data_IF_552243432429
#
_entry.id   IF_552243432429
#
_cell.length_a   1.000
_cell.length_b   1.000
_cell.length_c   1.000
_cell.angle_alpha   90.00
_cell.angle_beta   90.00
_cell.angle_gamma   90.00
#
_symmetry.space_group_name_H-M   'P 1'
#
loop_
_entity.id
_entity.type
_entity.pdbx_description
1 polymer ?
#
# COMPACT_ATOMS: atom_id res chain seq x y z
N UNK A 1 -14.47 22.63 -8.08
CA UNK A 1 -14.82 21.95 -6.85
C UNK A 1 -15.00 22.82 -5.42
N UNK A 2 -16.23 23.00 -4.39
CA UNK A 2 -15.56 23.81 -3.31
C UNK A 2 -15.03 23.26 -2.44
N UNK A 3 -13.66 23.98 -2.00
CA UNK A 3 -12.18 23.38 -1.23
C UNK A 3 -12.88 23.23 -0.04
N UNK A 4 -14.20 24.04 0.40
CA UNK A 4 -14.92 22.93 1.81
C UNK A 4 -15.61 21.87 2.09
N UNK A 5 -16.32 21.58 1.42
CA UNK A 5 -16.86 20.15 0.56
C UNK A 5 -15.79 19.45 0.76
N UNK A 6 -14.46 19.44 0.01
CA UNK A 6 -14.05 18.60 -0.28
C UNK A 6 -12.94 18.24 1.08
N UNK A 7 -12.49 19.35 1.99
CA UNK A 7 -12.46 19.34 3.14
C UNK A 7 -13.51 19.03 4.39
N UNK A 8 -14.75 19.22 4.60
CA UNK A 8 -15.76 18.31 4.54
C UNK A 8 -15.63 16.93 4.88
N UNK A 9 -15.56 16.44 3.59
CA UNK A 9 -15.57 15.39 3.15
C UNK A 9 -14.46 14.18 3.80
N UNK A 10 -13.09 15.03 3.72
CA UNK A 10 -11.81 14.38 3.80
C UNK A 10 -12.41 14.45 5.36
N UNK A 11 -12.56 15.36 6.56
CA UNK A 11 -12.72 15.15 8.23
C UNK A 11 -13.69 14.06 8.36
N UNK A 12 -14.91 13.85 7.83
CA UNK A 12 -16.24 12.80 7.97
C UNK A 12 -15.75 11.71 7.46
N UNK A 13 -15.20 11.61 6.62
CA UNK A 13 -14.21 10.15 6.11
C UNK A 13 -13.29 9.72 7.06
N UNK A 14 -12.75 10.94 7.67
CA UNK A 14 -11.57 10.69 8.99
C UNK A 14 -12.39 10.12 9.95
N UNK A 15 -13.49 10.69 10.65
CA UNK A 15 -13.84 10.26 11.60
C UNK A 15 -14.50 8.80 11.70
N UNK A 16 -15.27 8.42 10.16
CA UNK A 16 -16.15 7.15 9.75
C UNK A 16 -15.10 6.18 10.58
N UNK A 17 -13.99 6.61 9.46
CA UNK A 17 -12.68 5.04 9.80
C UNK A 17 -12.34 5.04 10.96
N UNK A 18 -12.15 6.30 12.15
CA UNK A 18 -11.79 5.71 13.24
C UNK A 18 -12.32 5.49 13.50
N UNK A 19 -13.99 5.76 13.89
CA UNK A 19 -15.47 4.86 14.68
C UNK A 19 -15.39 3.57 14.33
N UNK A 20 -15.15 2.81 12.65
CA UNK A 20 -15.03 1.60 12.60
C UNK A 20 -14.06 0.99 12.87
N UNK A 21 -12.35 1.63 13.16
CA UNK A 21 -11.64 0.71 13.55
C UNK A 21 -11.90 0.41 15.21
N UNK A 22 -12.35 1.53 16.13
CA UNK A 22 -12.63 1.67 16.96
C UNK A 22 -13.67 0.28 17.60
N UNK A 23 -14.85 0.53 16.59
CA UNK A 23 -15.60 -0.64 17.39
C UNK A 23 -15.01 -2.34 16.14
N UNK A 24 -14.01 -2.26 15.61
CA UNK A 24 -13.47 -3.49 15.41
C UNK A 24 -12.23 -3.68 16.61
N UNK A 25 -11.45 -2.63 16.91
CA UNK A 25 -10.19 -3.40 17.81
C UNK A 25 -10.50 -2.82 19.20
N UNK A 26 -11.06 -2.24 19.93
CA UNK A 26 -11.71 -1.73 21.00
C UNK A 26 -11.10 -0.44 21.38
N UNK A 27 -10.91 0.53 20.32
CA UNK A 27 -9.91 1.40 20.09
C UNK A 27 -8.66 1.24 20.54
N UNK A 28 -7.69 0.23 19.99
CA UNK A 28 -6.69 -0.56 21.35
C UNK A 28 -5.78 -0.79 19.60
N UNK A 29 -5.15 0.03 19.16
CA UNK A 29 -4.00 -0.45 17.94
C UNK A 29 -2.92 -0.96 18.32
N UNK A 30 -3.28 -2.41 17.67
CA UNK A 30 -2.46 -3.43 17.83
C UNK A 30 -1.58 -3.43 16.07
N UNK A 31 -0.45 -4.02 16.37
CA UNK A 31 0.52 -3.98 14.99
C UNK A 31 0.20 -5.54 14.13
N UNK A 32 -0.15 -6.95 15.55
CA UNK A 32 -0.11 -8.10 14.82
C UNK A 32 -0.97 -8.74 16.20
N UNK A 33 -1.60 -9.56 15.74
CA UNK A 33 -2.74 -9.88 16.77
C UNK A 33 -4.16 -10.32 15.87
N UNK A 34 -5.43 -11.33 16.45
CA UNK A 34 -6.36 -11.33 15.77
C UNK A 34 -7.28 -10.13 15.57
N UNK A 35 -7.33 -9.09 16.27
CA UNK A 35 -7.47 -7.78 16.03
C UNK A 35 -6.67 -6.90 15.28
N UNK A 36 -5.59 -6.93 14.73
CA UNK A 36 -4.77 -6.10 14.18
C UNK A 36 -5.56 -5.32 12.90
N UNK A 37 -5.17 -3.63 13.08
CA UNK A 37 -5.91 -3.23 12.05
C UNK A 37 -5.19 -2.65 10.62
N UNK A 38 -3.67 -2.59 10.85
CA UNK A 38 -2.35 -2.32 10.07
C UNK A 38 -2.42 -2.46 9.32
N UNK A 39 -2.83 -3.57 8.95
CA UNK A 39 -2.89 -3.98 7.43
C UNK A 39 -3.45 -3.20 6.21
N UNK A 40 -4.51 -2.36 6.96
CA UNK A 40 -4.85 -1.81 6.10
C UNK A 40 -4.31 -0.26 5.45
N UNK A 41 -3.02 0.19 6.97
CA UNK A 41 -2.07 1.20 5.93
C UNK A 41 -1.11 0.50 5.46
N UNK A 42 -0.30 -0.36 6.07
CA UNK A 42 0.78 -0.66 5.48
C UNK A 42 0.97 -2.61 5.45
N UNK A 43 1.46 -3.05 4.28
CA UNK A 43 1.49 -4.16 3.98
C UNK A 43 2.38 -5.07 4.76
N UNK A 44 2.11 -6.31 5.57
CA UNK A 44 2.82 -7.14 6.12
C UNK A 44 3.03 -8.53 5.44
N UNK A 45 4.77 -8.75 5.57
CA UNK A 45 5.02 -9.67 4.62
C UNK A 45 4.77 -11.14 5.14
N UNK A 46 4.67 -11.75 4.49
CA UNK A 46 3.77 -13.07 5.55
C UNK A 46 4.69 -13.71 6.36
N UNK A 47 4.26 -14.36 6.84
CA UNK A 47 5.59 -15.17 8.06
C UNK A 47 6.40 -15.87 7.57
N UNK A 48 6.37 -16.72 6.41
CA UNK A 48 7.22 -17.24 6.22
C UNK A 48 8.44 -16.92 5.27
N UNK A 49 8.19 -15.61 4.67
CA UNK A 49 8.90 -14.70 3.20
C UNK A 49 10.54 -14.54 4.22
N UNK A 50 11.12 -14.80 4.16
CA UNK A 50 12.60 -13.75 4.83
C UNK A 50 12.91 -12.35 4.18
N UNK A 51 13.46 -11.96 4.63
CA UNK A 51 14.14 -10.29 4.57
C UNK A 51 14.42 -10.35 2.79
N UNK A 52 15.25 -10.57 2.61
CA UNK A 52 15.97 -10.60 1.62
C UNK A 52 14.54 -11.19 0.39
N UNK A 53 13.69 -11.92 0.41
CA UNK A 53 12.98 -12.63 -0.38
C UNK A 53 11.82 -11.46 -0.49
N UNK A 54 11.57 -10.35 0.36
CA UNK A 54 10.98 -9.17 0.63
C UNK A 54 11.60 -8.33 -0.68
N UNK A 55 12.68 -8.18 -0.42
CA UNK A 55 13.55 -7.44 -1.42
C UNK A 55 13.56 -7.60 -2.47
N UNK A 56 14.07 -9.23 -2.76
CA UNK A 56 13.94 -9.98 -3.83
C UNK A 56 12.51 -9.67 -4.86
N UNK A 57 11.38 -10.06 -4.06
CA UNK A 57 10.01 -9.90 -4.29
C UNK A 57 9.61 -7.95 -5.13
N UNK A 58 9.98 -7.39 -3.59
CA UNK A 58 9.36 -5.67 -4.31
C UNK A 58 10.58 -5.00 -5.74
N UNK A 59 11.65 -5.72 -5.59
CA UNK A 59 12.54 -5.55 -6.69
C UNK A 59 12.05 -5.92 -8.12
N UNK A 60 11.62 -7.25 -8.35
CA UNK A 60 11.01 -7.68 -9.40
C UNK A 60 9.73 -7.35 -9.45
N UNK A 61 8.88 -6.96 -8.96
CA UNK A 61 7.53 -6.28 -8.80
C UNK A 61 7.93 -4.93 -9.42
N UNK A 62 8.50 -3.79 -8.96
CA UNK A 62 9.12 -2.60 -9.50
C UNK A 62 9.84 -2.94 -11.25
N UNK A 63 10.47 -3.46 -11.59
CA UNK A 63 10.85 -4.02 -12.73
C UNK A 63 10.43 -4.19 -13.52
N UNK A 64 9.13 -4.99 -13.30
CA UNK A 64 7.91 -5.10 -14.25
C UNK A 64 7.39 -4.20 -14.31
N UNK A 65 6.85 -3.27 -13.03
CA UNK A 65 5.93 -1.86 -13.32
C UNK A 65 7.12 -0.53 -14.17
N UNK A 66 8.03 -0.79 -14.54
CA UNK A 66 9.04 -0.05 -14.58
C UNK A 66 9.01 -0.05 -16.57
N UNK A 67 9.51 -1.51 -16.66
CA UNK A 67 9.57 -1.79 -17.80
C UNK A 67 8.19 -1.70 -19.00
N UNK A 68 6.95 -2.09 -18.41
CA UNK A 68 5.93 -1.88 -19.07
C UNK A 68 5.51 -0.62 -19.21
N UNK A 69 5.63 0.11 -18.05
CA UNK A 69 5.32 1.45 -18.41
C UNK A 69 6.07 2.27 -19.35
N UNK A 70 7.79 1.88 -19.66
CA UNK A 70 8.01 2.30 -20.36
C UNK A 70 7.47 1.73 -21.69
N UNK A 71 7.51 0.62 -22.13
CA UNK A 71 6.49 -0.29 -23.46
C UNK A 71 5.62 0.55 -23.02
N UNK A 72 4.15 1.09 -22.88
CA UNK A 72 3.03 1.88 -22.87
C UNK A 72 3.62 3.21 -23.34
N UNK A 73 4.57 3.84 -22.43
CA UNK A 73 4.73 5.37 -23.29
C UNK A 73 5.87 5.73 -23.78
N UNK A 74 6.32 4.79 -24.75
CA UNK A 74 7.00 4.58 -25.75
C UNK A 74 6.70 4.93 -26.87
N UNK A 75 6.62 6.08 -27.69
CA UNK A 75 5.83 6.90 -29.13
C UNK A 75 6.43 5.90 -30.37
N UNK A 76 7.42 5.01 -29.96
CA UNK A 76 7.92 3.69 -31.51
C UNK A 76 6.82 2.76 -31.13
N UNK A 77 6.26 3.02 -30.07
CA UNK A 77 5.14 1.15 -29.91
C UNK A 77 3.55 1.97 -30.26
N UNK A 78 3.64 3.56 -30.41
CA UNK A 78 2.20 3.56 -31.49
C UNK A 78 1.03 3.48 -30.29
N UNK A 79 1.43 3.28 -28.73
CA UNK A 79 -0.05 3.54 -28.36
C UNK A 79 -0.67 4.89 -28.16
N UNK A 80 -1.79 4.56 -28.33
CA UNK A 80 -2.82 6.02 -28.10
C UNK A 80 -2.61 6.51 -26.75
N UNK A 81 -2.22 7.88 -26.79
CA UNK A 81 -2.34 8.65 -25.35
C UNK A 81 -3.98 8.22 -25.04
N UNK A 82 -4.89 8.09 -25.17
CA UNK A 82 -5.84 8.27 -24.49
C UNK A 82 -5.91 6.69 -23.64
N UNK A 83 -5.56 5.48 -24.51
CA UNK A 83 -5.66 4.36 -23.53
C UNK A 83 -4.64 4.29 -22.74
N UNK A 84 -3.54 4.87 -22.70
CA UNK A 84 -1.94 4.57 -21.75
C UNK A 84 -2.23 4.80 -20.67
N UNK A 85 -3.40 5.47 -19.65
CA UNK A 85 -3.76 5.28 -18.54
C UNK A 85 -4.16 4.65 -17.90
N UNK A 86 -5.55 3.69 -18.79
CA UNK A 86 -5.92 2.49 -18.60
C UNK A 86 -5.15 1.41 -18.79
N UNK A 87 -4.40 1.06 -19.75
CA UNK A 87 -3.37 0.09 -19.27
C UNK A 87 -2.54 0.46 -18.08
N UNK A 88 -2.01 1.58 -17.89
CA UNK A 88 -1.47 1.75 -16.46
C UNK A 88 -2.09 1.40 -15.38
N UNK A 89 -3.38 1.74 -15.25
CA UNK A 89 -4.47 0.67 -14.16
C UNK A 89 -4.48 -0.47 -14.62
N UNK A 90 -4.48 -1.19 -15.66
CA UNK A 90 -4.42 -2.68 -15.65
C UNK A 90 -3.24 -3.54 -15.29
N UNK A 91 -1.91 -2.57 -15.35
CA UNK A 91 -0.73 -3.31 -15.06
C UNK A 91 -0.84 -3.15 -13.47
N UNK A 92 -0.96 -2.12 -12.90
CA UNK A 92 -1.14 -1.71 -11.50
C UNK A 92 -2.29 -2.97 -10.81
N UNK A 93 -2.83 -3.25 -11.48
CA UNK A 93 -3.76 -3.95 -11.26
C UNK A 93 -3.62 -5.27 -11.14
N UNK A 94 -2.76 -5.87 -12.21
CA UNK A 94 -2.51 -7.47 -12.18
C UNK A 94 -1.05 -7.65 -11.33
N UNK A 95 -0.56 -6.39 -11.32
CA UNK A 95 0.56 -6.82 -10.06
C UNK A 95 -0.04 -6.75 -8.52
N UNK A 96 -0.54 -6.02 -8.64
CA UNK A 96 -1.52 -6.29 -7.30
C UNK A 96 -1.69 -7.55 -6.80
N UNK A 97 -2.41 -8.50 -7.84
CA UNK A 97 -3.03 -9.89 -7.53
C UNK A 97 -1.55 -10.51 -7.79
N UNK A 98 -0.62 -10.14 -8.22
CA UNK A 98 0.54 -11.81 -8.59
C UNK A 98 1.23 -11.73 -7.30
N UNK A 99 1.48 -10.31 -6.63
CA UNK A 99 2.19 -9.73 -5.67
C UNK A 99 1.95 -9.28 -4.07
N UNK A 100 0.59 -9.81 -4.10
CA UNK A 100 -0.54 -9.21 -3.05
C UNK A 100 -0.38 -9.91 -1.86
N UNK A 101 0.17 -11.23 -2.21
CA UNK A 101 0.16 -12.39 -1.30
C UNK A 101 1.80 -12.38 -0.51
N UNK A 102 2.90 -12.20 -0.79
CA UNK A 102 4.29 -12.25 -0.61
C UNK A 102 4.21 -11.25 0.39
N UNK A 103 4.31 -9.86 0.12
CA UNK A 103 4.76 -8.96 0.87
C UNK A 103 3.73 -7.69 0.63
N UNK A 104 3.10 -8.15 0.02
CA UNK A 104 1.78 -6.65 -0.62
C UNK A 104 1.40 -6.03 -1.56
N UNK A 105 3.06 -6.20 -2.57
CA UNK A 105 2.61 -5.63 -3.56
C UNK A 105 2.93 -4.19 -3.40
N UNK A 106 4.19 -3.71 -2.78
CA UNK A 106 4.68 -2.63 -2.53
C UNK A 106 5.95 -1.62 -3.88
N UNK A 107 5.24 -1.99 -5.10
CA UNK A 107 5.95 -1.42 -6.44
C UNK A 107 6.54 -0.40 -6.35
N UNK A 108 6.25 0.73 -5.50
CA UNK A 108 7.30 1.81 -5.26
C UNK A 108 7.23 2.70 -4.07
N UNK A 109 8.49 3.25 -3.39
CA UNK A 109 8.43 3.45 -2.13
C UNK A 109 7.69 4.73 -1.50
N UNK A 110 6.84 5.12 -2.73
CA UNK A 110 5.72 6.35 -2.17
C UNK A 110 4.50 5.78 -1.88
N UNK A 111 4.10 4.88 -2.62
CA UNK A 111 3.53 3.66 -2.06
C UNK A 111 3.36 3.21 -0.14
N UNK A 112 4.55 3.25 0.05
CA UNK A 112 5.05 2.67 1.27
C UNK A 112 4.78 3.47 2.32
N UNK A 113 5.79 4.87 2.09
CA UNK A 113 6.03 5.72 3.11
C UNK A 113 4.90 6.58 3.46
N UNK A 114 3.76 6.92 2.56
CA UNK A 114 2.82 7.70 2.75
C UNK A 114 1.65 6.63 4.20
N UNK A 115 1.50 5.93 3.89
CA UNK A 115 0.44 4.69 4.48
C UNK A 115 1.21 4.11 5.93
N UNK A 116 2.95 3.96 6.24
CA UNK A 116 3.36 4.11 7.02
C UNK A 116 3.43 5.11 7.95
N UNK A 117 3.46 6.56 7.24
CA UNK A 117 3.22 7.87 8.28
C UNK A 117 1.89 8.13 8.87
N UNK A 118 0.94 7.79 7.80
CA UNK A 118 -0.39 7.76 8.52
C UNK A 118 -1.04 6.84 9.45
N UNK A 119 -0.19 5.63 9.77
CA UNK A 119 -0.65 4.65 10.55
C UNK A 119 -0.09 4.98 12.20
N UNK A 120 1.17 5.84 11.68
CA UNK A 120 1.88 6.60 13.14
C UNK A 120 0.78 7.76 13.32
N UNK A 121 0.23 8.44 12.85
CA UNK A 121 -0.78 9.37 12.76
C UNK A 121 -2.02 9.17 13.77
N UNK A 122 -2.28 7.34 13.25
CA UNK A 122 -3.72 6.63 14.18
C UNK A 122 -3.00 6.36 15.41
N UNK A 123 -1.89 6.46 15.64
CA UNK A 123 -1.52 6.03 16.78
C UNK A 123 -0.90 4.36 17.26
N UNK A 124 -0.83 3.42 16.01
CA UNK A 124 0.46 2.38 15.87
C UNK A 124 1.51 2.69 16.61
N UNK A 125 2.16 3.71 16.47
CA UNK A 125 3.54 4.09 17.50
C UNK A 125 4.85 3.34 16.13
N UNK A 126 5.77 3.89 16.72
CA UNK A 126 7.31 3.89 15.87
C UNK A 126 7.47 2.36 15.08
N UNK A 127 6.94 1.70 15.95
CA UNK A 127 6.99 0.16 15.88
C UNK A 127 6.99 -0.22 14.29
N UNK A 128 5.76 0.69 13.47
CA UNK A 128 5.60 0.67 12.47
C UNK A 128 6.16 1.01 11.10
N UNK A 129 7.12 1.85 11.44
CA UNK A 129 8.65 1.72 10.52
C UNK A 129 9.76 0.55 10.62
N UNK A 130 9.59 -0.01 11.50
CA UNK A 130 10.69 -1.26 12.09
C UNK A 130 10.71 -2.69 11.40
N UNK A 131 8.83 -2.92 11.52
CA UNK A 131 8.07 -4.27 10.97
C UNK A 131 9.03 -4.64 10.16
N UNK A 132 9.92 -4.17 9.01
CA UNK A 132 10.88 -5.91 8.31
C UNK A 132 11.62 -7.04 9.54
N UNK A 133 11.91 -6.45 10.75
CA UNK A 133 12.47 -6.86 11.50
C UNK A 133 11.98 -7.92 12.51
N UNK A 134 10.29 -7.32 13.12
CA UNK A 134 9.85 -8.40 13.89
C UNK A 134 8.81 -9.64 13.75
N UNK A 135 8.98 -10.12 12.48
CA UNK A 135 8.30 -11.52 12.06
C UNK A 135 9.15 -12.70 12.71
N UNK A 136 9.98 -12.10 13.44
CA UNK A 136 11.52 -13.09 14.00
C UNK A 136 11.29 -13.06 15.37
N UNK A 137 9.98 -12.81 15.93
CA UNK A 137 10.14 -13.27 17.55
C UNK A 137 8.92 -13.46 17.59
#
# INVERSE_FOLDING_TARGET
MNPAISFSNFICGRLSAIQAFNDYDGGIRQIVGANSTLGVFVPLPQPYLSTAGCIIDQTMASAFLTIVVLVICDKRNGVPLVAQPVMCMLLVSALAFFYSVNAGAEVNPARDVGPKLMALCVGYGWEVIRLVIYLRI
#
